data_IF_993504553007
#
_entry.id   IF_993504553007
#
_cell.length_a   1.000
_cell.length_b   1.000
_cell.length_c   1.000
_cell.angle_alpha   90.00
_cell.angle_beta   90.00
_cell.angle_gamma   90.00
#
_symmetry.space_group_name_H-M   'P 1'
#
loop_
_entity.id
_entity.type
_entity.pdbx_description
1 polymer ?
#
# COMPACT_ATOMS: atom_id res chain seq x y z
N UNK A 1 16.11 -50.86 -16.49
CA UNK A 1 15.51 -48.99 -16.68
C UNK A 1 14.14 -48.45 -16.62
N UNK A 2 14.09 -48.91 -14.59
CA UNK A 2 13.10 -48.33 -13.93
C UNK A 2 13.01 -47.88 -12.49
N UNK A 3 14.58 -47.56 -12.28
CA UNK A 3 14.99 -46.97 -10.87
C UNK A 3 16.08 -45.59 -11.22
N UNK A 4 16.30 -44.83 -12.08
CA UNK A 4 16.57 -43.50 -13.19
C UNK A 4 15.58 -43.10 -12.82
N UNK A 5 14.38 -42.75 -13.22
CA UNK A 5 12.96 -42.24 -13.34
C UNK A 5 12.55 -41.40 -12.06
N UNK A 6 12.93 -42.24 -10.96
CA UNK A 6 12.74 -42.39 -9.42
C UNK A 6 13.28 -41.01 -8.84
N UNK A 7 14.52 -41.10 -9.75
CA UNK A 7 16.04 -40.44 -8.55
C UNK A 7 15.56 -38.52 -9.13
N UNK A 8 15.06 -38.85 -10.80
CA UNK A 8 14.92 -37.43 -11.62
C UNK A 8 13.90 -36.76 -10.77
N UNK A 9 12.72 -37.67 -10.23
CA UNK A 9 11.57 -37.03 -9.98
C UNK A 9 11.62 -36.11 -8.24
N UNK A 10 12.45 -36.75 -7.91
CA UNK A 10 12.79 -36.40 -6.28
C UNK A 10 13.92 -35.25 -6.69
N UNK A 11 14.51 -34.98 -6.91
CA UNK A 11 15.48 -33.63 -7.12
C UNK A 11 14.67 -32.18 -7.94
N UNK A 12 13.59 -32.71 -8.28
CA UNK A 12 12.45 -31.42 -9.09
C UNK A 12 11.52 -31.04 -7.78
N UNK A 13 11.26 -31.79 -6.89
CA UNK A 13 10.48 -31.21 -6.36
C UNK A 13 11.32 -30.66 -4.73
N UNK A 14 12.84 -30.78 -4.97
CA UNK A 14 13.67 -30.19 -3.52
C UNK A 14 14.11 -28.56 -4.08
N UNK A 15 13.21 -28.09 -5.07
CA UNK A 15 13.67 -26.82 -5.38
C UNK A 15 12.22 -25.87 -5.66
N UNK A 16 11.50 -25.87 -4.86
CA UNK A 16 10.30 -25.81 -4.54
C UNK A 16 11.08 -24.74 -3.01
N UNK A 17 11.91 -23.78 -3.58
CA UNK A 17 11.85 -22.73 -2.42
C UNK A 17 10.87 -22.01 -2.07
N UNK A 18 11.06 -22.39 -0.38
CA UNK A 18 9.65 -21.45 0.01
C UNK A 18 10.28 -20.19 0.09
N UNK A 19 10.96 -19.61 -0.97
CA UNK A 19 11.25 -18.30 -0.87
C UNK A 19 9.99 -17.07 -1.48
N UNK A 20 9.87 -16.45 -0.81
CA UNK A 20 8.80 -15.45 -1.04
C UNK A 20 9.46 -15.04 -2.93
N UNK A 21 8.40 -14.96 -3.83
CA UNK A 21 8.60 -14.52 -4.94
C UNK A 21 8.68 -12.96 -5.48
N UNK A 22 7.91 -12.49 -4.39
CA UNK A 22 7.88 -11.19 -4.07
C UNK A 22 9.29 -10.20 -3.57
N UNK A 23 10.05 -9.30 -4.14
CA UNK A 23 10.95 -8.28 -3.34
C UNK A 23 10.05 -8.30 -1.59
N UNK A 24 10.39 -7.72 -0.60
CA UNK A 24 10.49 -7.18 0.59
C UNK A 24 11.46 -7.02 1.21
N UNK A 25 11.25 -5.85 2.06
CA UNK A 25 12.31 -5.16 3.14
C UNK A 25 11.94 -4.74 4.77
N UNK A 26 12.41 -5.34 5.44
CA UNK A 26 12.32 -5.08 6.87
C UNK A 26 12.58 -3.39 6.97
N UNK A 27 11.83 -2.74 7.46
CA UNK A 27 12.21 -1.48 7.75
C UNK A 27 12.45 -1.04 9.00
N UNK A 28 11.90 -1.56 9.71
CA UNK A 28 11.53 -1.29 11.27
C UNK A 28 11.31 -2.12 12.19
N UNK A 29 11.45 -2.26 13.00
CA UNK A 29 11.67 -3.80 14.14
C UNK A 29 11.62 -3.15 15.28
N UNK A 30 10.62 -2.71 16.28
CA UNK A 30 10.56 -2.69 17.72
C UNK A 30 9.37 -3.68 18.66
N UNK A 31 10.08 -3.46 19.90
CA UNK A 31 8.87 -4.34 20.52
C UNK A 31 7.93 -3.44 21.35
N UNK A 32 7.08 -3.69 21.18
CA UNK A 32 5.55 -2.99 21.85
C UNK A 32 4.69 -3.89 22.41
N UNK A 33 4.06 -3.78 23.87
CA UNK A 33 2.97 -4.35 24.40
C UNK A 33 3.45 -6.03 24.30
N UNK A 34 4.04 -6.44 24.44
CA UNK A 34 4.66 -7.93 24.21
C UNK A 34 4.75 -8.59 23.21
N UNK A 35 4.66 -7.74 22.27
CA UNK A 35 4.54 -8.53 20.81
C UNK A 35 5.73 -7.79 20.16
N UNK A 36 6.63 -8.49 19.32
CA UNK A 36 7.47 -7.62 17.81
C UNK A 36 6.54 -7.06 16.90
N UNK A 37 6.67 -6.48 16.10
CA UNK A 37 6.24 -5.22 15.15
C UNK A 37 7.28 -5.22 14.29
N UNK A 38 7.06 -5.50 12.72
CA UNK A 38 8.12 -5.24 12.05
C UNK A 38 7.26 -4.86 10.96
N UNK A 39 7.85 -3.58 10.55
CA UNK A 39 7.42 -3.04 9.19
C UNK A 39 8.02 -3.31 7.91
N UNK A 40 7.20 -4.11 7.03
CA UNK A 40 7.70 -4.63 5.81
C UNK A 40 7.65 -4.06 4.65
N UNK A 41 8.55 -2.94 4.30
CA UNK A 41 7.92 -2.22 2.85
C UNK A 41 8.20 -3.68 1.40
N UNK A 42 6.96 -3.67 0.91
CA UNK A 42 7.01 -4.10 0.16
C UNK A 42 6.74 -3.20 -1.47
N UNK A 43 7.06 -3.69 -3.19
CA UNK A 43 7.46 -2.74 -3.72
C UNK A 43 6.09 -2.35 -4.82
N UNK A 44 4.93 -3.24 -4.17
CA UNK A 44 3.57 -3.41 -4.99
C UNK A 44 2.40 -3.50 -4.30
N UNK A 45 1.72 -3.56 -4.69
CA UNK A 45 0.44 -4.47 -3.81
C UNK A 45 0.29 -5.84 -4.40
N UNK A 46 0.67 -6.80 -3.13
CA UNK A 46 0.63 -7.85 -3.28
C UNK A 46 -0.79 -8.87 -3.08
N UNK A 47 -1.17 -9.78 -3.67
CA UNK A 47 -2.33 -10.64 -3.35
C UNK A 47 -1.64 -11.15 -1.57
N UNK A 48 -2.96 -11.63 -1.19
CA UNK A 48 -3.21 -12.15 0.05
C UNK A 48 -2.08 -13.80 0.15
N UNK A 49 -2.24 -14.17 -0.77
CA UNK A 49 -0.79 -15.41 -0.74
C UNK A 49 0.75 -14.82 -0.93
N UNK A 50 0.67 -13.96 -1.58
CA UNK A 50 1.91 -13.78 -1.51
C UNK A 50 2.21 -12.77 -0.51
N UNK A 51 1.77 -12.13 0.52
CA UNK A 51 1.86 -11.29 1.41
C UNK A 51 2.28 -12.59 2.86
N UNK A 52 1.51 -13.61 2.84
CA UNK A 52 1.32 -14.78 3.45
C UNK A 52 2.65 -15.37 3.06
N UNK A 53 3.04 -15.49 2.51
CA UNK A 53 4.83 -15.98 1.67
C UNK A 53 5.70 -15.34 2.47
N UNK A 54 5.44 -13.94 2.21
CA UNK A 54 6.89 -12.94 2.63
C UNK A 54 6.66 -13.52 4.80
N UNK A 55 5.51 -13.27 5.10
CA UNK A 55 4.98 -13.73 6.16
C UNK A 55 6.01 -15.26 6.69
N UNK A 56 5.56 -16.42 6.01
CA UNK A 56 5.95 -17.53 6.91
C UNK A 56 7.54 -17.46 6.67
N UNK A 57 7.79 -16.63 5.97
CA UNK A 57 9.47 -16.27 5.70
C UNK A 57 10.24 -15.70 6.76
N UNK A 58 9.50 -14.98 7.01
CA UNK A 58 9.74 -14.06 8.03
C UNK A 58 9.78 -14.84 9.46
N UNK A 59 8.82 -15.28 9.74
CA UNK A 59 8.29 -16.24 10.74
C UNK A 59 9.39 -17.26 10.85
N UNK A 60 9.52 -17.52 9.90
CA UNK A 60 10.78 -18.84 9.71
C UNK A 60 12.22 -18.66 9.83
N UNK A 61 12.56 -16.78 9.87
CA UNK A 61 13.83 -16.72 10.10
C UNK A 61 14.16 -16.08 11.40
N UNK A 62 12.87 -15.52 11.57
CA UNK A 62 12.40 -15.29 13.12
C UNK A 62 11.59 -15.94 14.13
N UNK A 63 12.21 -17.27 14.33
CA UNK A 63 11.59 -18.22 15.03
C UNK A 63 11.25 -18.24 16.09
N UNK A 64 12.11 -16.99 16.89
CA UNK A 64 12.87 -16.49 18.47
C UNK A 64 11.32 -15.90 18.66
N UNK A 65 10.45 -15.18 18.26
CA UNK A 65 9.68 -14.53 17.89
C UNK A 65 8.67 -15.21 17.96
N UNK A 66 7.73 -15.74 19.29
CA UNK A 66 6.20 -16.15 19.54
C UNK A 66 5.27 -15.20 19.29
N UNK A 67 5.26 -14.04 19.59
CA UNK A 67 4.20 -12.72 19.26
C UNK A 67 4.81 -11.70 18.11
N UNK A 68 4.70 -12.03 17.04
CA UNK A 68 4.72 -11.26 15.54
C UNK A 68 3.94 -11.01 14.91
N UNK A 69 3.90 -9.38 15.08
CA UNK A 69 3.47 -8.80 13.89
C UNK A 69 3.70 -8.51 12.78
N UNK A 70 3.70 -8.55 11.57
CA UNK A 70 4.12 -7.31 10.59
C UNK A 70 2.92 -6.97 9.89
N UNK A 71 3.60 -5.75 9.74
CA UNK A 71 2.90 -4.27 8.85
C UNK A 71 2.84 -3.79 7.77
N UNK A 72 2.62 -4.38 6.55
CA UNK A 72 3.04 -3.98 5.32
C UNK A 72 2.64 -2.85 4.93
N UNK A 73 3.88 -2.10 4.09
CA UNK A 73 3.92 -0.86 3.66
C UNK A 73 4.16 -0.99 2.05
N UNK A 74 3.16 -0.13 1.78
CA UNK A 74 3.44 0.49 0.19
C UNK A 74 4.30 1.50 -0.32
N UNK A 75 4.92 1.51 -1.95
CA UNK A 75 5.74 2.98 -2.12
C UNK A 75 5.27 3.99 -1.86
N UNK A 76 5.83 4.75 -1.59
CA UNK A 76 4.83 6.25 -1.12
C UNK A 76 4.49 6.55 0.58
N UNK A 77 4.29 5.45 1.17
CA UNK A 77 4.06 5.51 2.43
C UNK A 77 5.55 5.66 3.40
N UNK A 78 5.51 6.51 4.18
CA UNK A 78 6.60 6.60 4.97
C UNK A 78 7.00 7.54 6.28
N UNK A 79 7.83 7.22 7.01
CA UNK A 79 8.02 8.16 8.36
C UNK A 79 8.45 9.40 9.02
N UNK A 80 8.53 10.17 6.97
CA UNK A 80 8.90 11.89 6.60
C UNK A 80 7.99 12.45 6.78
N UNK A 81 6.16 11.82 6.70
CA UNK A 81 5.17 12.35 7.23
C UNK A 81 4.87 12.69 8.32
N UNK A 82 3.91 13.53 8.76
CA UNK A 82 3.23 14.19 10.14
C UNK A 82 2.12 12.95 10.39
N UNK A 83 1.35 12.33 8.99
CA UNK A 83 0.41 11.63 9.51
C UNK A 83 0.83 10.13 9.86
N UNK A 84 2.25 9.57 9.88
CA UNK A 84 2.67 8.86 10.30
C UNK A 84 2.97 7.65 8.38
N UNK A 85 3.11 6.54 8.97
CA UNK A 85 2.87 5.45 8.29
C UNK A 85 1.57 5.01 7.88
N UNK A 86 1.03 4.82 6.57
CA UNK A 86 0.15 3.79 6.80
C UNK A 86 0.47 2.61 6.10
N UNK A 87 -0.47 1.92 7.05
CA UNK A 87 -0.26 0.28 6.91
C UNK A 87 -1.25 -0.39 5.84
N UNK A 88 -1.05 -0.59 4.88
CA UNK A 88 -1.60 -1.53 3.68
C UNK A 88 -2.15 -3.01 3.94
N UNK A 89 -1.74 -3.97 4.55
CA UNK A 89 -1.89 -5.24 5.56
C UNK A 89 -1.13 -5.39 6.38
N UNK A 90 -2.10 -6.34 7.48
CA UNK A 90 -1.07 -6.79 8.41
C UNK A 90 -1.18 -8.69 8.80
N UNK A 91 -0.29 -8.87 9.27
CA UNK A 91 -0.08 -10.35 9.34
C UNK A 91 0.36 -10.44 10.88
N UNK A 92 -0.57 -11.44 11.93
CA UNK A 92 -0.08 -11.52 13.42
C UNK A 92 -0.09 -12.76 13.90
N UNK A 93 1.00 -13.22 14.21
CA UNK A 93 1.55 -15.01 14.91
C UNK A 93 1.11 -14.50 16.29
N UNK A 94 0.19 -15.00 16.90
CA UNK A 94 -0.12 -14.92 18.86
C UNK A 94 0.59 -16.03 19.07
N UNK A 95 1.11 -16.08 20.39
CA UNK A 95 1.30 -17.20 21.28
C UNK A 95 0.61 -18.01 21.45
N UNK A 96 0.88 -19.13 21.06
CA UNK A 96 -0.01 -20.78 20.92
C UNK A 96 -1.22 -21.08 21.86
N UNK A 97 -0.83 -20.24 22.85
CA UNK A 97 -2.06 -20.08 24.44
C UNK A 97 -2.94 -19.04 24.02
N UNK A 98 -3.07 -18.48 23.03
CA UNK A 98 -3.49 -16.86 23.22
C UNK A 98 -4.44 -16.80 21.72
N UNK A 99 -4.97 -17.59 20.66
CA UNK A 99 -5.27 -17.57 19.20
C UNK A 99 -6.53 -17.58 19.81
N UNK A 100 -7.12 -16.90 18.86
CA UNK A 100 -8.36 -16.48 18.82
C UNK A 100 -9.38 -16.39 17.70
N UNK A 101 -10.40 -16.30 17.77
CA UNK A 101 -11.56 -16.31 16.54
C UNK A 101 -10.86 -15.63 15.26
N UNK A 102 -10.09 -15.06 14.70
CA UNK A 102 -9.60 -14.17 14.38
C UNK A 102 -7.80 -14.73 13.50
N UNK A 103 -7.85 -15.63 14.15
CA UNK A 103 -6.48 -16.63 13.94
C UNK A 103 -6.81 -17.90 13.20
N UNK A 104 -7.32 -17.83 11.98
CA UNK A 104 -8.04 -19.17 10.85
C UNK A 104 -7.02 -19.13 9.80
N UNK A 105 -6.09 -18.52 9.82
CA UNK A 105 -5.13 -18.62 8.39
C UNK A 105 -3.97 -19.43 8.89
N UNK A 106 -3.37 -20.24 8.05
CA UNK A 106 -2.25 -21.17 8.40
C UNK A 106 -1.22 -20.81 7.31
N UNK A 107 0.21 -20.74 7.70
CA UNK A 107 1.13 -20.40 6.39
C UNK A 107 2.00 -21.79 6.12
N UNK A 108 2.78 -22.05 5.14
CA UNK A 108 2.81 -23.13 4.62
C UNK A 108 3.95 -23.75 5.45
N UNK A 109 3.98 -23.38 6.89
CA UNK A 109 4.76 -24.27 8.21
C UNK A 109 3.88 -24.99 8.88
N UNK A 110 2.16 -24.09 8.74
CA UNK A 110 1.11 -24.70 9.62
C UNK A 110 1.25 -23.96 10.49
N UNK A 111 1.60 -22.77 10.89
CA UNK A 111 1.65 -21.60 11.81
C UNK A 111 0.54 -20.88 11.86
N UNK A 112 -0.36 -20.75 13.23
CA UNK A 112 -1.53 -20.06 12.93
C UNK A 112 -1.51 -18.45 12.86
N UNK A 113 -2.33 -17.62 11.89
CA UNK A 113 -2.33 -16.58 12.26
C UNK A 113 -3.19 -15.59 11.46
N UNK A 114 -3.70 -14.59 11.80
CA UNK A 114 -4.48 -13.46 11.31
C UNK A 114 -3.83 -12.89 10.61
N UNK A 115 -4.76 -12.38 9.60
CA UNK A 115 -3.98 -11.58 7.80
C UNK A 115 -5.52 -10.85 8.06
N UNK A 116 -5.08 -9.00 7.57
CA UNK A 116 -5.88 -8.25 7.28
C UNK A 116 -5.35 -7.25 5.97
N UNK A 117 -6.55 -7.12 5.08
CA UNK A 117 -5.96 -5.96 4.42
C UNK A 117 -6.64 -4.84 5.18
N UNK A 118 -6.07 -4.32 5.90
CA UNK A 118 -5.87 -2.87 6.52
C UNK A 118 -6.53 -1.93 5.28
N UNK A 119 -5.81 -1.64 4.00
CA UNK A 119 -6.17 -0.69 3.63
C UNK A 119 -6.97 -1.47 1.54
N UNK A 120 -6.97 -1.31 0.88
CA UNK A 120 -7.44 -1.50 -0.54
C UNK A 120 -7.16 -2.75 -1.25
N UNK A 121 -7.62 -3.66 -0.99
CA UNK A 121 -7.11 -5.05 -1.63
C UNK A 121 -6.47 -4.84 -2.75
N UNK A 122 -5.46 -5.34 -3.67
CA UNK A 122 -4.99 -5.45 -4.82
C UNK A 122 -6.15 -5.31 -6.19
N UNK A 123 -6.89 -6.40 -6.02
CA UNK A 123 -8.10 -6.61 -7.00
C UNK A 123 -9.00 -5.15 -6.70
N UNK A 124 -9.65 -4.96 -5.98
CA UNK A 124 -10.07 -3.74 -5.54
C UNK A 124 -9.59 -2.08 -6.13
N UNK A 125 -8.02 -2.38 -5.77
CA UNK A 125 -7.47 -0.88 -6.43
C UNK A 125 -7.24 -1.28 -7.70
N UNK A 126 -6.75 -2.30 -8.24
CA UNK A 126 -7.07 -2.62 -9.89
C UNK A 126 -8.30 -2.05 -10.46
N UNK A 127 -9.45 -2.16 -9.99
CA UNK A 127 -10.76 -1.80 -10.55
C UNK A 127 -10.86 -0.39 -10.01
N UNK A 128 -10.52 0.36 -9.01
CA UNK A 128 -10.28 2.03 -8.70
C UNK A 128 -9.77 2.49 -10.06
N UNK A 129 -8.40 1.98 -9.88
CA UNK A 129 -7.46 2.27 -10.97
C UNK A 129 -7.83 2.60 -12.67
N UNK A 130 -8.58 1.07 -12.58
CA UNK A 130 -9.21 1.15 -13.85
C UNK A 130 -10.76 1.81 -14.48
N UNK A 131 -11.10 3.22 -13.52
CA UNK A 131 -12.85 3.49 -13.84
C UNK A 131 -12.17 4.58 -14.35
N UNK A 132 -13.37 4.27 -15.44
CA UNK A 132 -13.39 5.57 -16.51
C UNK A 132 -14.22 7.04 -16.21
N UNK A 133 -13.20 7.88 -16.44
CA UNK A 133 -13.78 9.24 -15.78
C UNK A 133 -14.76 9.56 -17.36
N UNK A 134 -16.10 9.61 -16.75
CA UNK A 134 -16.93 10.99 -17.55
C UNK A 134 -16.09 11.72 -18.42
N UNK A 135 -16.79 11.88 -20.16
CA UNK A 135 -16.70 13.03 -20.51
C UNK A 135 -15.06 13.92 -20.98
N UNK A 136 -13.73 12.37 -20.87
CA UNK A 136 -12.57 12.66 -21.01
C UNK A 136 -11.89 13.00 -22.30
N UNK A 137 -13.40 13.32 -23.01
CA UNK A 137 -12.41 14.01 -24.62
C UNK A 137 -12.16 15.67 -24.25
N UNK A 138 -11.04 15.48 -24.50
CA UNK A 138 -10.31 16.59 -24.09
C UNK A 138 -10.02 17.25 -22.78
N UNK A 139 -9.19 15.82 -22.00
CA UNK A 139 -9.34 16.31 -21.13
C UNK A 139 -7.52 15.43 -20.91
N UNK A 140 -6.42 15.73 -20.14
CA UNK A 140 -5.50 14.68 -19.63
C UNK A 140 -5.55 14.69 -18.52
N UNK A 141 -5.18 13.28 -17.96
CA UNK A 141 -5.38 12.63 -16.70
C UNK A 141 -3.63 12.92 -16.11
N UNK A 142 -3.71 13.85 -15.17
CA UNK A 142 -2.04 13.76 -14.55
C UNK A 142 -1.68 12.47 -13.39
N UNK A 143 -2.69 12.01 -12.98
CA UNK A 143 -2.54 10.92 -12.20
C UNK A 143 -3.17 10.38 -11.27
N UNK A 144 -3.05 8.96 -10.98
CA UNK A 144 -4.20 8.30 -10.12
C UNK A 144 -3.23 7.93 -8.78
N UNK A 145 -4.41 8.50 -7.52
CA UNK A 145 -3.42 8.14 -6.63
C UNK A 145 -4.31 7.50 -5.36
N UNK A 146 -4.67 6.09 -4.71
CA UNK A 146 -5.19 5.40 -3.76
C UNK A 146 -4.46 6.28 -2.52
N UNK A 147 -5.73 6.21 -0.99
CA UNK A 147 -5.13 6.66 0.03
C UNK A 147 -5.50 5.75 0.62
N UNK A 148 -4.81 4.55 1.29
CA UNK A 148 -5.34 3.26 1.79
C UNK A 148 -6.02 3.82 3.16
N UNK A 149 -6.12 5.30 3.91
CA UNK A 149 -6.01 5.46 5.07
C UNK A 149 -7.50 6.22 4.97
N UNK A 150 -7.64 6.36 3.84
CA UNK A 150 -8.88 7.09 3.82
C UNK A 150 -9.99 6.51 2.79
N UNK A 151 -9.53 5.11 2.60
CA UNK A 151 -9.55 4.39 1.20
C UNK A 151 -10.76 4.91 0.16
N UNK A 152 -10.20 6.27 -0.57
CA UNK A 152 -10.28 6.71 -1.43
C UNK A 152 -9.59 6.25 -2.85
N UNK A 153 -9.77 7.18 -3.71
CA UNK A 153 -8.83 7.66 -5.04
C UNK A 153 -9.03 8.38 -5.64
N UNK A 154 -8.33 9.05 -5.25
CA UNK A 154 -7.36 10.71 -5.80
C UNK A 154 -7.30 10.86 -7.72
N UNK A 155 -8.37 11.70 -8.56
CA UNK A 155 -7.51 11.82 -9.21
C UNK A 155 -7.55 13.26 -9.96
N UNK A 156 -6.91 13.37 -10.56
CA UNK A 156 -6.05 14.85 -10.96
C UNK A 156 -6.16 14.79 -12.63
N UNK A 157 -6.68 15.44 -13.07
CA UNK A 157 -6.63 16.04 -15.09
C UNK A 157 -6.88 17.36 -14.68
N UNK A 158 -6.27 17.94 -16.04
CA UNK A 158 -6.51 18.74 -16.65
C UNK A 158 -7.54 18.92 -18.09
N UNK A 159 -8.53 19.54 -17.88
CA UNK A 159 -9.09 20.49 -19.35
C UNK A 159 -8.56 20.96 -20.42
N UNK A 160 -8.25 20.36 -21.45
CA UNK A 160 -7.52 21.16 -22.45
C UNK A 160 -7.83 22.56 -22.90
N UNK A 161 -9.25 22.97 -22.45
CA UNK A 161 -9.70 23.80 -23.23
C UNK A 161 -9.06 25.41 -22.46
N UNK A 162 -9.14 25.67 -20.94
CA UNK A 162 -8.68 26.40 -20.49
C UNK A 162 -7.63 26.21 -19.49
N UNK A 163 -6.52 24.80 -19.80
CA UNK A 163 -5.24 24.38 -19.03
C UNK A 163 -5.66 24.62 -17.14
N UNK A 164 -7.09 24.47 -17.24
CA UNK A 164 -7.63 23.90 -15.74
C UNK A 164 -7.50 22.61 -15.35
N UNK A 165 -6.99 22.55 -14.20
CA UNK A 165 -6.64 21.51 -12.87
C UNK A 165 -7.69 21.21 -12.42
N UNK A 166 -8.32 19.62 -12.19
CA UNK A 166 -9.58 19.06 -11.41
C UNK A 166 -8.83 18.68 -10.21
N UNK A 167 -9.08 18.32 -9.06
CA UNK A 167 -9.46 16.87 -8.03
C UNK A 167 -10.40 16.28 -8.52
N UNK A 168 -10.82 15.13 -8.90
CA UNK A 168 -11.33 14.05 -8.22
C UNK A 168 -11.35 12.97 -7.30
N UNK A 169 -11.90 12.88 -5.79
CA UNK A 169 -11.77 11.75 -5.14
C UNK A 169 -12.79 10.84 -5.32
N UNK A 170 -12.60 9.64 -5.14
CA UNK A 170 -13.34 8.63 -5.43
C UNK A 170 -13.65 7.42 -4.16
N UNK A 171 -14.97 7.48 -3.78
CA UNK A 171 -15.19 6.49 -2.30
C UNK A 171 -14.70 4.92 -3.26
N UNK A 172 -14.49 4.16 -2.47
CA UNK A 172 -14.48 2.30 -2.90
C UNK A 172 -15.16 1.72 -3.89
N UNK A 173 -16.77 2.40 -4.18
CA UNK A 173 -17.22 1.82 -5.06
C UNK A 173 -17.49 2.48 -6.01
N UNK A 174 -16.54 3.53 -5.94
CA UNK A 174 -16.08 4.56 -7.30
C UNK A 174 -17.25 5.66 -7.36
N UNK A 175 -17.96 5.82 -6.57
CA UNK A 175 -18.63 7.05 -6.62
C UNK A 175 -18.00 8.46 -6.28
N UNK A 176 -17.97 9.79 -6.39
CA UNK A 176 -17.49 10.84 -6.32
C UNK A 176 -17.88 11.46 -5.56
N UNK A 177 -16.88 11.48 -4.29
CA UNK A 177 -17.39 11.86 -2.95
C UNK A 177 -16.54 13.22 -2.45
N UNK A 178 -15.66 13.82 -3.72
CA UNK A 178 -15.23 15.61 -3.23
C UNK A 178 -14.59 15.37 -4.97
N UNK A 179 -15.37 16.71 -5.26
CA UNK A 179 -14.95 17.47 -6.57
C UNK A 179 -13.97 18.94 -6.00
N UNK A 180 -12.92 19.17 -6.34
CA UNK A 180 -11.98 20.34 -6.60
C UNK A 180 -11.68 20.94 -7.25
N UNK A 181 -11.67 22.24 -7.52
CA UNK A 181 -10.63 22.85 -8.69
C UNK A 181 -10.25 23.79 -7.73
N UNK A 182 -9.19 23.34 -7.95
CA UNK A 182 -8.11 24.28 -7.12
C UNK A 182 -7.27 25.30 -7.55
N UNK A 183 -6.91 26.69 -7.06
CA UNK A 183 -5.98 27.47 -7.17
C UNK A 183 -4.62 27.12 -7.62
N UNK A 184 -4.19 27.20 -8.54
CA UNK A 184 -2.87 26.94 -8.65
C UNK A 184 -1.78 27.80 -8.90
N UNK A 185 -0.60 27.72 -8.03
CA UNK A 185 0.29 28.76 -7.81
C UNK A 185 1.41 27.85 -8.19
N UNK A 186 2.21 28.72 -9.05
CA UNK A 186 3.41 28.10 -9.49
C UNK A 186 4.53 28.20 -8.48
N UNK A 187 5.22 27.82 -7.69
CA UNK A 187 6.43 28.27 -6.58
C UNK A 187 8.02 27.40 -7.13
N UNK A 188 9.30 27.82 -7.22
CA UNK A 188 10.40 27.53 -8.18
C UNK A 188 9.81 26.37 -9.04
N UNK A 189 8.93 26.40 -9.80
CA UNK A 189 8.82 25.14 -10.96
C UNK A 189 7.64 24.05 -10.34
N UNK A 190 7.55 24.29 -9.42
CA UNK A 190 6.19 22.92 -8.55
C UNK A 190 5.28 23.43 -8.49
N UNK A 191 4.26 23.73 -9.11
CA UNK A 191 2.75 23.83 -8.85
C UNK A 191 2.20 23.41 -7.71
N UNK A 192 1.81 24.11 -6.79
CA UNK A 192 0.92 24.45 -5.70
C UNK A 192 -0.24 24.43 -5.93
N UNK A 193 -1.28 23.16 -5.99
CA UNK A 193 -2.78 23.02 -5.73
C UNK A 193 -3.58 23.51 -4.07
N UNK A 194 -3.92 24.57 -4.07
CA UNK A 194 -4.33 24.98 -3.14
C UNK A 194 -6.01 24.35 -2.77
N UNK A 195 -6.35 23.72 -1.96
CA UNK A 195 -7.39 22.90 -2.32
C UNK A 195 -8.52 23.01 -0.79
N UNK A 196 -8.21 23.85 -0.08
CA UNK A 196 -9.28 24.14 0.89
C UNK A 196 -8.71 25.58 0.72
N UNK A 197 -9.62 26.53 1.88
CA UNK A 197 -9.75 27.97 2.43
C UNK A 197 -8.70 28.24 2.95
N UNK A 198 -8.34 27.18 3.98
CA UNK A 198 -7.51 27.74 4.90
C UNK A 198 -6.29 27.42 4.07
N UNK A 199 -5.69 26.83 3.23
CA UNK A 199 -4.43 27.06 1.99
C UNK A 199 -3.96 25.69 2.35
N UNK A 200 -4.48 24.45 2.58
CA UNK A 200 -3.95 23.07 2.79
C UNK A 200 -3.87 22.89 1.18
N UNK A 201 -2.64 22.41 0.82
CA UNK A 201 -2.33 22.45 -0.61
C UNK A 201 -1.76 20.75 -0.77
N UNK A 202 -1.94 20.76 -2.36
CA UNK A 202 -1.04 19.44 -3.19
C UNK A 202 -0.48 19.78 -3.78
N UNK A 203 0.89 18.65 -4.15
CA UNK A 203 2.23 19.03 -5.17
C UNK A 203 1.91 17.97 -5.84
N UNK A 204 1.92 18.03 -7.14
CA UNK A 204 2.43 16.71 -8.09
C UNK A 204 3.19 16.74 -8.69
N UNK A 205 4.82 15.50 -8.18
CA UNK A 205 6.23 15.78 -9.38
C UNK A 205 6.62 14.39 -8.89
N UNK A 206 7.00 13.73 -10.53
CA UNK A 206 7.16 12.52 -10.86
C UNK A 206 6.51 11.62 -10.44
N UNK A 207 4.96 11.32 -10.86
CA UNK A 207 4.19 10.52 -9.82
C UNK A 207 3.89 9.89 -8.88
N UNK A 208 4.58 11.63 -8.03
CA UNK A 208 4.20 11.56 -6.41
C UNK A 208 3.46 12.43 -5.99
N UNK A 209 2.15 12.19 -5.50
CA UNK A 209 0.61 13.26 -4.71
C UNK A 209 1.54 13.14 -3.50
N UNK A 210 1.70 14.82 -3.19
CA UNK A 210 2.50 15.11 -1.78
C UNK A 210 1.04 15.95 -1.04
N UNK A 211 0.56 16.02 -0.02
CA UNK A 211 -0.28 16.97 0.73
C UNK A 211 0.44 17.84 1.61
N UNK A 212 -0.09 18.47 2.19
CA UNK A 212 0.42 19.49 3.00
C UNK A 212 -0.69 20.28 3.78
N UNK A 213 -0.47 20.41 5.46
CA UNK A 213 -1.50 21.54 5.62
C UNK A 213 -0.94 23.12 5.82
N UNK A 214 -1.66 24.05 5.93
CA UNK A 214 -1.51 25.06 5.62
C UNK A 214 -0.63 25.82 6.91
N UNK A 215 -1.16 24.37 8.22
CA UNK A 215 -0.15 24.55 9.33
C UNK A 215 0.72 24.10 9.55
N UNK A 216 1.39 23.14 8.58
CA UNK A 216 2.86 22.85 8.43
C UNK A 216 2.91 22.57 6.81
N UNK A 217 3.04 23.74 6.16
CA UNK A 217 3.47 23.64 5.16
C UNK A 217 5.25 22.83 4.20
N UNK A 218 5.82 22.91 4.89
CA UNK A 218 7.19 22.46 4.71
C UNK A 218 6.97 21.17 5.39
N UNK A 219 5.85 20.64 5.66
CA UNK A 219 6.44 19.17 6.12
C UNK A 219 4.85 18.48 5.94
N UNK A 220 4.93 17.41 4.85
CA UNK A 220 4.13 16.75 4.15
C UNK A 220 3.07 16.14 5.44
N UNK A 221 1.65 16.02 5.24
CA UNK A 221 1.11 15.18 6.45
C UNK A 221 0.83 13.38 5.32
N UNK A 222 0.78 13.74 4.00
CA UNK A 222 0.62 12.77 3.47
C UNK A 222 1.33 12.77 2.00
N UNK A 223 1.97 11.37 1.81
CA UNK A 223 2.47 10.91 0.07
C UNK A 223 2.22 9.67 -0.16
N UNK A 224 1.68 10.12 -1.90
CA UNK A 224 1.11 8.55 -3.13
C UNK A 224 1.57 8.49 -3.52
N UNK A 225 1.76 7.67 -3.83
CA UNK A 225 2.44 7.42 -5.21
C UNK A 225 1.33 6.68 -6.52
N UNK A 226 1.37 7.28 -7.55
CA UNK A 226 0.61 7.69 -8.91
C UNK A 226 1.04 5.18 -8.97
N UNK A 227 -0.72 4.78 -8.67
CA UNK A 227 -1.26 3.84 -9.23
C UNK A 227 -0.41 2.50 -7.95
N UNK A 228 -0.02 3.29 -7.29
CA UNK A 228 -0.12 2.65 -5.74
C UNK A 228 -1.41 1.91 -5.19
#
# INVERSE_FOLDING_TARGET
MKRIALILLVALAACNSNKPTAPYKIVKVETKDGATWMDVAVDSRLDKQQLLNIAAKIKSDSSHYENLRLDYILPGYNYDNLGGVSVYASSHYRPAAKYTDADTIRDDSNNLLSFEFVGIAPDKAKKLLAIEIPDMKDKTLLGRFIDDNLLTVTLIYNDKKDNQKYILELDTAGNVVSPVVPKVINHNGIDKMIVTQQGDYMTLKDSVLTMYSSESPETPYRTLREGM
#
